data_IF_661364825341
#
_entry.id   IF_661364825341
#
_cell.length_a   1.000
_cell.length_b   1.000
_cell.length_c   1.000
_cell.angle_alpha   90.00
_cell.angle_beta   90.00
_cell.angle_gamma   90.00
#
_symmetry.space_group_name_H-M   'P 1'
#
loop_
_entity.id
_entity.type
_entity.pdbx_description
1 polymer ?
#
# COMPACT_ATOMS: atom_id res chain seq x y z
N UNK A 1 7.00 4.59 -14.55
CA UNK A 1 6.34 4.31 -13.20
C UNK A 1 4.59 3.92 -13.44
N UNK A 2 4.35 2.90 -11.98
CA UNK A 2 2.63 2.73 -12.33
C UNK A 2 1.98 4.49 -11.98
N UNK A 3 0.47 4.64 -12.71
CA UNK A 3 -0.31 5.43 -12.41
C UNK A 3 -0.60 4.46 -10.55
N UNK A 4 -1.10 5.41 -9.63
CA UNK A 4 -1.87 5.14 -8.45
C UNK A 4 -1.18 4.83 -7.41
N UNK A 5 0.24 5.30 -6.96
CA UNK A 5 0.88 5.30 -5.80
C UNK A 5 0.85 6.63 -4.99
N UNK A 6 -0.29 6.70 -5.14
CA UNK A 6 -1.11 8.04 -3.75
C UNK A 6 -1.38 7.66 -2.50
N UNK A 7 -0.39 7.61 -2.09
CA UNK A 7 -0.79 7.21 -0.72
C UNK A 7 -0.17 8.39 0.35
N UNK A 8 -1.09 8.97 1.13
CA UNK A 8 -1.31 9.95 2.10
C UNK A 8 -0.29 9.51 3.60
N UNK A 9 -0.13 8.60 3.62
CA UNK A 9 0.57 8.02 4.74
C UNK A 9 1.99 7.40 4.83
N UNK A 10 2.65 7.81 3.51
CA UNK A 10 4.03 7.88 3.27
C UNK A 10 4.51 9.06 3.53
N UNK A 11 5.66 8.75 4.34
CA UNK A 11 6.17 10.14 5.24
C UNK A 11 7.66 10.02 5.24
N UNK A 12 8.33 8.76 3.83
CA UNK A 12 9.94 9.50 3.36
C UNK A 12 9.74 7.97 2.08
N UNK A 13 10.48 8.56 1.30
CA UNK A 13 10.77 7.97 -0.01
C UNK A 13 12.10 8.07 -0.43
N UNK A 14 13.35 6.91 0.12
CA UNK A 14 14.49 6.56 -0.35
C UNK A 14 14.73 6.39 -1.26
N UNK A 15 15.67 7.17 -2.48
CA UNK A 15 15.78 6.82 -3.88
C UNK A 15 17.83 6.24 -3.54
N UNK A 16 17.70 5.17 -3.72
CA UNK A 16 19.00 4.29 -4.04
C UNK A 16 19.50 4.68 -5.20
N UNK A 17 21.10 4.59 -5.30
CA UNK A 17 21.73 4.76 -6.25
C UNK A 17 21.39 5.90 -7.71
N UNK A 18 20.96 7.02 -6.37
CA UNK A 18 20.60 8.12 -7.23
C UNK A 18 21.20 9.14 -8.23
N UNK A 19 22.47 8.69 -7.96
CA UNK A 19 23.31 9.02 -9.06
C UNK A 19 23.80 7.97 -10.37
N UNK A 20 23.24 7.24 -10.48
CA UNK A 20 23.34 6.66 -11.55
C UNK A 20 22.13 7.00 -12.54
N UNK A 21 22.62 7.84 -13.57
CA UNK A 21 22.20 8.40 -14.51
C UNK A 21 21.51 7.25 -14.89
N UNK A 22 20.66 7.53 -15.96
CA UNK A 22 19.46 6.61 -17.19
C UNK A 22 18.46 7.23 -16.59
N UNK A 23 17.34 6.12 -17.29
CA UNK A 23 15.99 6.28 -17.57
C UNK A 23 15.18 6.33 -15.54
N UNK A 24 15.28 5.85 -14.98
CA UNK A 24 15.08 5.91 -13.49
C UNK A 24 15.44 7.35 -12.82
N UNK A 25 16.77 7.62 -13.33
CA UNK A 25 17.25 8.55 -12.02
C UNK A 25 17.31 10.28 -13.37
N UNK A 26 16.52 10.25 -14.71
CA UNK A 26 16.23 11.36 -15.22
C UNK A 26 15.68 12.57 -14.28
N UNK A 27 15.91 13.60 -14.70
CA UNK A 27 15.19 14.67 -14.23
C UNK A 27 13.43 14.58 -13.80
N UNK A 28 12.32 14.10 -14.62
CA UNK A 28 11.50 14.03 -14.69
C UNK A 28 11.14 13.02 -13.74
N UNK A 29 11.93 11.18 -13.57
CA UNK A 29 12.27 10.88 -12.91
C UNK A 29 11.98 10.75 -11.39
N UNK A 30 13.31 11.29 -11.30
CA UNK A 30 13.42 12.21 -9.84
C UNK A 30 12.24 13.19 -9.22
N UNK A 31 11.71 14.00 -10.19
CA UNK A 31 10.55 14.42 -9.66
C UNK A 31 9.41 14.02 -9.19
N UNK A 32 8.78 12.73 -10.06
CA UNK A 32 7.83 12.28 -10.48
C UNK A 32 8.19 11.28 -8.59
N UNK A 33 8.98 10.33 -9.01
CA UNK A 33 8.81 10.01 -7.39
C UNK A 33 9.44 10.70 -6.27
N UNK A 34 10.12 11.95 -6.03
CA UNK A 34 10.07 12.90 -4.95
C UNK A 34 8.53 13.34 -4.73
N UNK A 35 8.16 13.16 -5.67
CA UNK A 35 6.36 13.67 -5.34
C UNK A 35 5.52 12.97 -4.86
N UNK A 36 6.35 11.15 -4.84
CA UNK A 36 5.33 10.21 -3.64
C UNK A 36 5.42 10.87 -2.57
N UNK A 37 6.41 11.73 -1.80
CA UNK A 37 6.34 12.15 -0.07
C UNK A 37 5.49 13.41 -0.25
N UNK A 38 4.92 14.44 -0.99
CA UNK A 38 4.36 15.57 -1.30
C UNK A 38 2.96 15.09 -0.38
N UNK A 39 2.31 14.07 0.02
CA UNK A 39 1.33 14.07 0.04
C UNK A 39 0.88 14.00 1.42
N UNK A 40 1.98 13.69 2.59
CA UNK A 40 2.41 14.12 4.11
C UNK A 40 3.29 15.19 3.99
N UNK A 41 2.36 16.17 4.86
CA UNK A 41 3.00 17.27 5.81
C UNK A 41 4.27 17.11 6.25
N UNK A 42 5.03 15.84 6.76
CA UNK A 42 5.99 15.43 7.21
C UNK A 42 6.98 14.94 6.06
N UNK A 43 6.33 14.66 5.02
CA UNK A 43 7.32 14.33 3.44
C UNK A 43 8.40 14.48 3.56
N UNK A 44 9.50 13.34 3.34
CA UNK A 44 10.52 13.65 3.31
C UNK A 44 11.59 12.46 2.02
N UNK A 45 12.31 13.40 1.80
CA UNK A 45 12.94 12.61 0.31
C UNK A 45 14.81 12.04 0.63
N UNK A 46 15.02 11.11 0.87
CA UNK A 46 16.22 10.63 0.67
C UNK A 46 16.94 10.32 -0.39
N UNK A 47 18.00 10.87 -1.00
CA UNK A 47 18.69 10.46 -1.93
C UNK A 47 20.03 10.05 -1.90
N UNK A 48 20.10 8.75 -2.25
CA UNK A 48 21.81 8.25 -1.31
C UNK A 48 22.25 8.05 -3.16
N UNK A 49 23.40 8.75 -3.10
CA UNK A 49 24.37 9.05 -4.66
C UNK A 49 25.78 9.40 -3.52
N UNK A 50 26.98 8.84 -4.45
CA UNK A 50 28.36 9.28 -4.19
C UNK A 50 28.33 10.74 -4.53
N UNK A 51 27.79 11.74 -6.06
CA UNK A 51 28.25 12.73 -6.61
C UNK A 51 26.53 13.03 -6.72
N UNK A 52 26.08 14.51 -6.81
CA UNK A 52 25.30 14.93 -7.49
C UNK A 52 25.39 15.04 -9.03
N UNK A 53 24.80 14.80 -9.34
CA UNK A 53 24.22 14.75 -11.14
C UNK A 53 23.55 15.84 -11.23
N UNK A 54 23.62 16.15 -12.43
CA UNK A 54 23.16 17.47 -13.44
C UNK A 54 21.59 17.48 -13.58
N UNK A 55 21.09 15.51 -13.41
CA UNK A 55 19.51 15.96 -13.44
C UNK A 55 19.31 15.44 -11.89
N UNK A 56 20.11 15.18 -10.76
CA UNK A 56 19.07 15.63 -9.72
C UNK A 56 19.86 17.29 -9.35
N UNK A 57 20.57 18.15 -9.41
CA UNK A 57 20.46 18.98 -9.36
C UNK A 57 19.34 20.00 -10.18
N UNK A 58 19.27 19.83 -11.11
CA UNK A 58 18.02 20.21 -11.84
C UNK A 58 16.61 20.05 -11.04
N UNK A 59 16.23 18.32 -10.51
CA UNK A 59 15.02 18.13 -10.13
C UNK A 59 14.99 18.63 -8.31
N UNK A 60 16.21 18.79 -7.68
CA UNK A 60 16.66 19.66 -6.25
C UNK A 60 15.84 20.92 -6.60
N UNK A 61 16.33 21.70 -7.53
CA UNK A 61 16.20 23.06 -7.65
C UNK A 61 14.31 23.23 -7.96
N UNK A 62 13.91 22.35 -8.78
CA UNK A 62 12.66 22.54 -8.85
C UNK A 62 11.78 22.18 -7.95
N UNK A 63 12.14 21.28 -6.89
CA UNK A 63 11.12 21.00 -5.73
C UNK A 63 11.86 21.97 -4.82
N UNK A 64 12.89 22.55 -4.55
CA UNK A 64 12.77 23.70 -3.56
C UNK A 64 12.41 25.08 -4.42
N UNK A 65 12.43 25.21 -5.25
CA UNK A 65 11.52 26.12 -6.12
C UNK A 65 9.64 26.21 -5.84
N UNK A 66 9.43 25.34 -6.31
CA UNK A 66 7.62 24.75 -5.83
C UNK A 66 7.87 24.90 -3.99
N UNK A 67 8.12 24.52 -3.52
CA UNK A 67 8.31 24.37 -1.78
C UNK A 67 8.47 26.34 -1.15
N UNK A 68 9.16 26.56 -2.11
CA UNK A 68 9.22 27.93 -1.54
C UNK A 68 8.12 28.71 -2.14
N UNK A 69 7.29 28.91 -2.94
CA UNK A 69 6.27 29.13 -3.65
C UNK A 69 5.36 28.80 -2.40
N UNK A 70 4.89 27.49 -2.02
CA UNK A 70 3.98 26.93 -1.36
C UNK A 70 4.31 27.53 0.17
N UNK A 71 5.14 27.61 0.62
CA UNK A 71 5.49 28.33 1.94
C UNK A 71 5.13 29.58 1.87
N UNK A 72 5.46 30.65 0.99
CA UNK A 72 4.93 32.10 0.83
C UNK A 72 3.57 31.82 0.66
N UNK A 73 3.22 31.22 0.06
CA UNK A 73 1.27 31.16 -0.18
C UNK A 73 0.64 30.92 1.08
N UNK A 74 0.85 29.94 1.71
CA UNK A 74 0.82 29.46 2.99
C UNK A 74 0.68 30.57 4.21
N UNK A 75 1.86 30.95 3.75
CA UNK A 75 2.15 32.28 5.19
C UNK A 75 1.19 33.26 4.61
N UNK A 76 0.97 33.90 3.43
CA UNK A 76 0.15 34.88 3.29
C UNK A 76 -1.24 35.06 3.30
N UNK A 77 -1.72 33.87 3.33
CA UNK A 77 -3.18 33.44 3.38
C UNK A 77 -3.51 32.31 4.88
N UNK A 78 -2.74 32.58 5.83
CA UNK A 78 -2.39 31.68 6.61
C UNK A 78 -3.15 29.71 6.83
N UNK A 79 -2.71 29.28 6.13
CA UNK A 79 -3.20 28.05 5.65
C UNK A 79 -1.64 27.04 6.67
N UNK A 80 -2.28 26.25 7.58
CA UNK A 80 -1.77 25.39 7.59
C UNK A 80 -2.03 23.72 6.99
N UNK A 81 -0.49 23.59 6.31
CA UNK A 81 -0.70 21.98 5.93
C UNK A 81 -1.49 21.32 6.66
N UNK A 82 -2.20 20.49 6.21
CA UNK A 82 -2.60 18.91 6.58
C UNK A 82 -2.88 18.03 5.70
N UNK A 83 -2.68 16.69 6.57
CA UNK A 83 -2.99 15.41 5.87
C UNK A 83 -4.23 15.18 5.06
N UNK A 84 -4.16 14.39 4.14
CA UNK A 84 -5.70 14.32 3.97
C UNK A 84 -6.09 12.75 4.18
N UNK A 85 -6.88 12.71 5.50
CA UNK A 85 -7.73 11.40 5.46
C UNK A 85 -8.68 11.42 4.73
N UNK A 86 -8.75 10.53 3.71
CA UNK A 86 -9.28 9.40 3.04
C UNK A 86 -10.21 9.08 3.59
N UNK A 87 -11.67 8.83 3.87
CA UNK A 87 -12.34 7.86 4.86
C UNK A 87 -12.66 6.67 3.54
N UNK A 88 -12.03 5.49 4.43
CA UNK A 88 -12.05 3.77 3.77
C UNK A 88 -13.97 4.32 3.60
N UNK A 89 -14.36 3.83 2.29
CA UNK A 89 -15.82 4.12 2.16
C UNK A 89 -16.34 2.92 2.38
N UNK A 90 -16.95 3.19 4.19
CA UNK A 90 -17.97 1.47 4.24
C UNK A 90 -18.40 1.39 2.90
N UNK A 91 -18.58 0.31 2.43
CA UNK A 91 -19.61 -0.41 1.48
C UNK A 91 -20.76 -0.50 2.67
N UNK A 92 -22.14 0.08 1.49
CA UNK A 92 -23.25 -0.01 2.15
C UNK A 92 -23.53 -2.16 2.16
N UNK A 93 -23.44 -2.59 3.44
CA UNK A 93 -24.18 -4.01 3.23
C UNK A 93 -25.34 -4.01 4.08
N UNK A 94 -25.98 -3.45 3.01
CA UNK A 94 -27.35 -4.10 2.61
C UNK A 94 -28.26 -4.45 1.52
N UNK A 95 -28.40 -5.68 1.77
CA UNK A 95 -29.33 -6.60 0.97
C UNK A 95 -28.85 -7.82 0.68
N UNK A 96 -28.38 -8.64 1.07
CA UNK A 96 -28.25 -9.91 0.82
C UNK A 96 -28.98 -10.86 -0.01
N UNK A 97 -28.99 -10.68 -1.47
CA UNK A 97 -29.99 -11.70 -2.10
C UNK A 97 -29.82 -13.29 -1.88
N UNK A 98 -30.42 -13.98 -1.14
CA UNK A 98 -30.63 -15.37 -0.67
C UNK A 98 -30.67 -16.07 -2.38
N UNK A 99 -30.51 -15.89 -3.56
CA UNK A 99 -30.19 -16.71 -4.20
C UNK A 99 -29.03 -17.61 -4.79
N UNK A 100 -27.67 -17.73 -4.27
CA UNK A 100 -26.69 -17.89 -4.79
C UNK A 100 -26.00 -19.16 -3.84
N UNK A 101 -26.93 -19.83 -3.71
CA UNK A 101 -26.76 -20.72 -2.52
C UNK A 101 -26.05 -22.30 -2.83
N UNK A 102 -26.64 -22.46 -3.56
CA UNK A 102 -25.89 -23.93 -4.47
C UNK A 102 -24.52 -24.38 -4.71
N UNK A 103 -23.69 -23.10 -5.42
CA UNK A 103 -22.48 -23.33 -5.97
C UNK A 103 -21.46 -23.22 -5.09
N UNK A 104 -21.79 -22.65 -4.02
CA UNK A 104 -20.37 -22.41 -2.78
C UNK A 104 -20.55 -23.27 -2.31
N UNK A 105 -21.51 -24.28 -1.90
CA UNK A 105 -21.09 -25.36 -0.89
C UNK A 105 -20.37 -26.08 -0.90
N UNK A 106 -19.68 -26.54 -1.78
CA UNK A 106 -18.24 -27.37 -1.91
C UNK A 106 -17.10 -26.46 -1.40
N UNK A 107 -17.17 -25.09 -1.40
CA UNK A 107 -15.99 -24.42 -1.68
C UNK A 107 -15.49 -24.23 -0.17
N UNK A 108 -16.99 -23.82 0.27
CA UNK A 108 -16.53 -24.31 2.05
C UNK A 108 -16.07 -24.85 2.96
N UNK A 109 -16.56 -26.16 2.38
CA UNK A 109 -16.26 -27.61 3.08
C UNK A 109 -14.56 -27.64 2.48
N UNK A 110 -13.95 -27.53 1.84
CA UNK A 110 -12.65 -27.31 1.16
C UNK A 110 -11.72 -26.31 2.23
N UNK A 111 -12.11 -24.94 2.57
CA UNK A 111 -11.26 -24.16 3.30
C UNK A 111 -11.76 -24.41 4.87
N UNK A 112 -13.02 -24.49 5.48
CA UNK A 112 -13.01 -25.51 6.49
C UNK A 112 -12.45 -26.18 6.81
N UNK A 113 -12.12 -27.62 6.17
CA UNK A 113 -10.91 -28.67 6.58
C UNK A 113 -9.88 -27.74 7.09
N UNK A 114 -9.75 -27.07 6.23
CA UNK A 114 -8.02 -26.43 5.92
C UNK A 114 -7.60 -25.90 7.13
N UNK A 115 -8.85 -25.01 7.58
CA UNK A 115 -8.91 -24.34 9.25
C UNK A 115 -9.39 -25.22 10.26
N UNK A 116 -9.56 -26.36 10.07
CA UNK A 116 -9.94 -27.32 11.24
C UNK A 116 -8.79 -28.04 11.90
N UNK A 117 -8.13 -28.17 10.64
CA UNK A 117 -6.73 -29.13 10.73
C UNK A 117 -5.50 -28.78 11.06
N UNK A 118 -5.24 -27.43 10.98
CA UNK A 118 -4.30 -26.72 11.61
C UNK A 118 -3.35 -26.67 12.92
N UNK A 119 -2.96 -27.32 13.06
CA UNK A 119 -2.01 -27.42 14.17
C UNK A 119 -0.97 -26.36 14.28
N UNK A 120 -1.09 -25.41 15.14
CA UNK A 120 -0.31 -24.27 15.01
C UNK A 120 1.17 -24.49 15.87
N UNK A 121 0.79 -25.52 16.57
CA UNK A 121 2.18 -25.86 17.68
C UNK A 121 2.92 -26.92 16.58
N UNK A 122 3.03 -27.11 15.71
CA UNK A 122 3.66 -28.28 14.75
C UNK A 122 4.28 -28.16 13.67
N UNK A 123 4.47 -26.38 13.32
CA UNK A 123 4.53 -26.10 11.61
C UNK A 123 6.37 -24.89 11.97
N UNK A 124 6.89 -25.54 10.70
CA UNK A 124 8.62 -25.08 11.21
C UNK A 124 8.26 -23.43 10.22
N UNK A 125 8.75 -22.23 10.42
CA UNK A 125 8.63 -21.00 10.13
C UNK A 125 8.60 -21.02 8.31
N UNK A 126 9.41 -22.16 7.36
CA UNK A 126 8.89 -22.36 6.65
C UNK A 126 7.65 -22.59 5.81
N UNK A 127 6.79 -23.72 6.45
CA UNK A 127 5.59 -23.80 6.31
C UNK A 127 4.83 -22.77 7.02
N UNK A 128 4.73 -22.11 7.93
CA UNK A 128 3.79 -21.25 8.09
C UNK A 128 3.58 -20.51 7.39
N UNK A 129 4.75 -19.95 6.09
CA UNK A 129 4.82 -18.80 4.84
C UNK A 129 4.05 -19.04 4.18
N UNK A 130 3.66 -20.58 3.25
CA UNK A 130 3.55 -21.54 3.05
C UNK A 130 1.69 -21.07 2.80
N UNK A 131 1.76 -21.81 4.35
CA UNK A 131 0.41 -21.67 4.17
C UNK A 131 -0.64 -19.99 4.31
N UNK A 132 0.21 -19.12 5.25
CA UNK A 132 -0.67 -18.07 5.29
C UNK A 132 -0.83 -17.02 3.28
N UNK A 133 -0.11 -17.82 2.70
CA UNK A 133 0.15 -17.59 1.39
C UNK A 133 -1.25 -18.01 0.74
N UNK A 134 -1.12 -19.39 1.11
CA UNK A 134 -2.20 -20.17 0.21
C UNK A 134 -3.79 -19.22 1.55
N UNK A 135 -3.47 -19.34 2.31
CA UNK A 135 -4.99 -18.15 3.28
C UNK A 135 -5.16 -17.13 2.54
N UNK A 136 -4.23 -16.55 2.24
CA UNK A 136 -4.12 -15.16 1.89
C UNK A 136 -5.40 -15.25 0.39
N UNK A 137 -4.62 -16.20 -0.16
CA UNK A 137 -5.52 -16.57 -1.80
C UNK A 137 -6.82 -16.87 -1.42
N UNK A 138 -7.43 -17.83 -0.67
CA UNK A 138 -8.73 -17.99 -0.30
C UNK A 138 -9.08 -16.83 0.43
N UNK A 139 -8.73 -16.41 1.26
CA UNK A 139 -9.25 -14.89 1.40
C UNK A 139 -9.83 -13.88 0.94
N UNK A 140 -8.99 -13.80 -0.49
CA UNK A 140 -9.26 -12.82 -2.24
C UNK A 140 -10.41 -13.55 -2.81
N UNK A 141 -10.62 -14.68 -2.90
CA UNK A 141 -11.46 -15.48 -3.65
C UNK A 141 -12.69 -15.82 -2.73
N UNK A 142 -12.78 -15.35 -1.28
CA UNK A 142 -13.80 -15.26 -0.73
C UNK A 142 -14.54 -13.70 -0.59
N UNK A 143 -13.52 -12.90 -0.61
CA UNK A 143 -13.69 -11.29 -0.83
C UNK A 143 -14.30 -10.94 -2.46
N UNK A 144 -13.69 -11.71 -3.23
CA UNK A 144 -14.30 -11.33 -4.50
C UNK A 144 -15.58 -11.88 -4.99
N UNK A 145 -15.83 -13.48 -4.29
CA UNK A 145 -17.19 -13.90 -4.41
C UNK A 145 -18.36 -13.03 -2.81
N UNK A 146 -17.81 -12.36 -2.65
CA UNK A 146 -18.70 -11.30 -1.47
C UNK A 146 -18.91 -12.39 -0.13
N UNK A 147 -18.56 -13.60 0.43
CA UNK A 147 -18.66 -14.25 1.64
C UNK A 147 -17.27 -13.41 2.23
N UNK A 148 -18.26 -12.18 3.16
CA UNK A 148 -17.03 -11.42 4.15
C UNK A 148 -16.76 -11.95 5.32
N UNK A 149 -17.97 -13.00 5.58
CA UNK A 149 -17.87 -13.82 6.85
C UNK A 149 -16.54 -14.68 6.58
N UNK A 150 -16.81 -15.89 5.59
CA UNK A 150 -15.68 -16.17 5.88
C UNK A 150 -14.37 -16.03 5.28
N UNK A 151 -13.70 -14.56 4.89
CA UNK A 151 -12.99 -13.99 4.61
C UNK A 151 -12.20 -12.84 5.78
N UNK A 152 -13.27 -12.78 7.00
CA UNK A 152 -12.87 -12.64 8.04
C UNK A 152 -12.35 -13.86 8.58
N UNK A 153 -13.02 -14.80 8.60
CA UNK A 153 -12.44 -15.88 9.61
C UNK A 153 -10.69 -16.29 8.96
N UNK A 154 -10.92 -16.43 7.62
CA UNK A 154 -9.54 -16.84 7.20
C UNK A 154 -8.71 -15.53 7.86
N UNK A 155 -8.72 -14.21 7.86
CA UNK A 155 -8.19 -12.95 8.31
C UNK A 155 -7.48 -13.41 9.57
N UNK A 156 -8.56 -14.09 10.21
CA UNK A 156 -8.33 -13.76 12.02
C UNK A 156 -7.20 -15.02 12.16
N UNK A 157 -7.53 -16.42 11.32
CA UNK A 157 -6.92 -17.58 11.41
C UNK A 157 -5.26 -17.20 10.79
N UNK A 158 -4.99 -16.45 9.92
CA UNK A 158 -3.87 -15.82 9.30
C UNK A 158 -2.98 -15.09 10.38
N UNK A 159 -3.73 -13.98 11.65
CA UNK A 159 -3.26 -13.14 12.33
C UNK A 159 -2.77 -14.14 13.79
N UNK A 160 -3.42 -15.23 13.73
CA UNK A 160 -3.53 -16.06 15.16
C UNK A 160 -1.89 -17.19 14.55
N UNK A 161 -1.95 -17.16 13.10
CA UNK A 161 -0.58 -17.89 12.79
C UNK A 161 0.96 -17.09 12.41
N UNK A 162 0.37 -15.81 12.41
CA UNK A 162 1.82 -14.75 12.01
C UNK A 162 1.99 -13.65 13.40
#
# INVERSE_FOLDING_TARGET
MREGLDLPEVTLVAILDADKEGFLRSEVSLIQTMGRAARHPDGKVLLYAKNITKSMARAIKEVDRRRKYQIKWNVKYAIVPRAIHKPIRERVVDKVDEGASELFANQKTAVTRILDSLDITALTPMDTKKIVKKLKREMQIAADNLDFELAAEIRDKIREIG
#
